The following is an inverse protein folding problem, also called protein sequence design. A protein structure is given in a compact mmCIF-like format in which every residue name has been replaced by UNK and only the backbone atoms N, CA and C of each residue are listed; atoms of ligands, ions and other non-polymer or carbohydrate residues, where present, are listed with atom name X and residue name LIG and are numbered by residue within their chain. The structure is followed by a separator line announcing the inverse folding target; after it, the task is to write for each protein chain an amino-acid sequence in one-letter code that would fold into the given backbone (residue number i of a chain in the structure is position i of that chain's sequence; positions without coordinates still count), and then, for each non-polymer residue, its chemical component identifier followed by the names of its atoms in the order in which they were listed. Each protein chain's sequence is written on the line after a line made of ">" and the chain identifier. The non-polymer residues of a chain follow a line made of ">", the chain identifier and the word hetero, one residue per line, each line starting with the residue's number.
data_IF_268042865845
#
_entry.id   IF_268042865845
#
_cell.length_a   1.000
_cell.length_b   1.000
_cell.length_c   1.000
_cell.angle_alpha   90.00
_cell.angle_beta   90.00
_cell.angle_gamma   90.00
#
_symmetry.space_group_name_H-M   'P 1'
#
loop_
_entity.id
_entity.type
_entity.pdbx_description
1 polymer ?
#
# COMPACT_ATOMS: atom_id res chain seq x y z
N UNK A 1 -16.56 7.22 8.57
CA UNK A 1 -16.68 5.94 9.02
C UNK A 1 -14.96 5.78 8.85
N UNK A 2 -14.43 4.94 10.40
CA UNK A 2 -13.00 4.57 10.67
C UNK A 2 -12.55 3.52 9.34
N UNK A 3 -11.80 3.72 9.19
CA UNK A 3 -11.09 2.68 8.41
C UNK A 3 -11.03 1.33 8.76
N UNK A 4 -11.17 0.67 10.61
CA UNK A 4 -11.22 -0.34 11.06
C UNK A 4 -12.66 -0.75 10.97
N UNK A 5 -13.24 -0.01 10.77
CA UNK A 5 -14.98 -0.47 10.31
C UNK A 5 -15.29 -0.66 9.18
N UNK A 6 -14.79 0.23 8.11
CA UNK A 6 -14.89 0.04 6.88
C UNK A 6 -14.16 -1.39 6.23
N UNK A 7 -12.83 -1.68 7.09
CA UNK A 7 -12.20 -2.96 6.62
C UNK A 7 -13.11 -4.17 7.45
N UNK A 8 -13.70 -4.33 8.09
CA UNK A 8 -14.43 -5.35 9.21
C UNK A 8 -15.63 -5.47 8.12
N UNK A 9 -16.27 -4.25 7.53
CA UNK A 9 -17.16 -4.39 6.34
C UNK A 9 -17.18 -5.21 5.21
N UNK A 10 -15.64 -4.79 4.60
CA UNK A 10 -15.39 -5.63 3.35
C UNK A 10 -15.21 -6.97 3.49
N UNK A 11 -14.23 -7.08 4.69
CA UNK A 11 -13.92 -8.46 4.91
C UNK A 11 -15.49 -9.40 5.07
N UNK A 12 -16.69 -9.18 5.88
CA UNK A 12 -17.98 -9.68 6.27
C UNK A 12 -18.56 -9.68 4.84
N UNK A 13 -18.65 -8.80 3.71
CA UNK A 13 -19.25 -9.13 2.97
C UNK A 13 -18.58 -10.28 1.61
N UNK A 14 -17.45 -9.65 1.56
CA UNK A 14 -16.61 -10.70 1.05
C UNK A 14 -16.28 -12.61 1.22
N UNK A 15 -16.91 -12.17 2.66
CA UNK A 15 -17.13 -13.75 3.10
C UNK A 15 -18.13 -14.17 2.98
N UNK A 16 -19.19 -13.83 3.07
CA UNK A 16 -20.67 -13.94 2.93
C UNK A 16 -21.12 -13.95 1.15
N UNK A 17 -20.57 -12.97 0.51
CA UNK A 17 -19.91 -13.99 -1.27
C UNK A 17 -19.79 -14.81 -1.63
N UNK A 18 -18.65 -15.51 -0.81
CA UNK A 18 -18.05 -16.70 -0.94
C UNK A 18 -18.65 -17.31 -0.76
N UNK A 19 -19.49 -17.51 0.33
CA UNK A 19 -20.05 -18.65 0.84
C UNK A 19 -20.94 -19.00 0.26
N UNK A 20 -21.60 -17.68 -0.25
CA UNK A 20 -22.98 -17.86 -0.99
C UNK A 20 -22.52 -18.39 -2.48
N UNK A 21 -22.01 -18.53 -3.19
CA UNK A 21 -21.12 -18.32 -4.24
C UNK A 21 -21.14 -20.61 -3.91
N UNK A 22 -20.47 -21.43 -2.85
CA UNK A 22 -20.36 -22.62 -2.72
C UNK A 22 -21.53 -22.85 -2.82
N UNK A 23 -22.36 -22.08 -1.57
CA UNK A 23 -23.76 -23.22 -1.40
C UNK A 23 -24.64 -22.96 -2.48
N UNK A 24 -24.76 -22.20 -3.06
CA UNK A 24 -25.14 -22.06 -4.23
C UNK A 24 -24.67 -23.14 -5.69
N UNK A 25 -23.55 -23.34 -5.90
CA UNK A 25 -23.01 -24.64 -5.98
C UNK A 25 -23.22 -26.32 -5.89
N UNK A 26 -23.25 -25.99 -4.73
CA UNK A 26 -23.43 -27.22 -4.35
C UNK A 26 -24.85 -27.45 -4.30
N UNK A 27 -25.67 -26.66 -4.07
CA UNK A 27 -27.23 -26.82 -4.03
C UNK A 27 -27.44 -27.29 -6.00
N UNK A 28 -27.03 -26.44 -7.11
CA UNK A 28 -26.93 -26.66 -8.30
C UNK A 28 -26.34 -28.63 -8.74
N UNK A 29 -25.36 -28.60 -7.77
CA UNK A 29 -24.45 -30.15 -8.23
C UNK A 29 -25.75 -31.25 -7.49
N UNK A 30 -26.20 -31.14 -6.35
CA UNK A 30 -27.38 -31.73 -5.89
C UNK A 30 -28.31 -31.96 -6.82
N UNK A 31 -29.25 -31.19 -7.75
CA UNK A 31 -29.95 -31.41 -8.71
C UNK A 31 -29.81 -32.06 -9.70
N UNK A 32 -28.21 -32.25 -9.93
CA UNK A 32 -27.69 -33.23 -11.34
C UNK A 32 -26.34 -33.98 -10.97
N UNK A 33 -26.78 -35.13 -10.14
CA UNK A 33 -25.73 -36.05 -9.63
C UNK A 33 -25.10 -36.39 -10.55
N UNK A 34 -25.91 -37.20 -11.62
CA UNK A 34 -25.57 -38.44 -12.52
C UNK A 34 -24.18 -37.26 -13.77
N UNK A 35 -24.39 -36.21 -13.66
CA UNK A 35 -23.65 -35.24 -14.51
C UNK A 35 -21.73 -34.75 -13.95
N UNK A 36 -21.02 -35.83 -13.73
CA UNK A 36 -19.40 -35.49 -13.15
C UNK A 36 -18.88 -34.21 -14.44
N UNK A 37 -19.58 -33.78 -15.54
CA UNK A 37 -19.09 -32.94 -16.23
C UNK A 37 -19.93 -31.37 -15.79
N UNK A 38 -20.37 -31.88 -15.48
CA UNK A 38 -21.80 -30.27 -15.06
C UNK A 38 -21.21 -29.91 -13.99
N UNK A 39 -20.38 -30.84 -12.84
CA UNK A 39 -19.97 -30.25 -11.40
C UNK A 39 -18.75 -29.48 -12.15
N UNK A 40 -17.96 -30.19 -12.46
CA UNK A 40 -16.21 -29.50 -13.28
C UNK A 40 -16.32 -28.20 -13.65
N UNK A 41 -17.53 -28.02 -15.02
CA UNK A 41 -17.61 -26.79 -14.73
C UNK A 41 -18.45 -25.60 -14.35
N UNK A 42 -19.58 -26.08 -13.85
CA UNK A 42 -20.12 -25.12 -12.50
C UNK A 42 -18.45 -24.54 -11.19
N UNK A 43 -17.63 -25.51 -11.17
CA UNK A 43 -16.75 -25.14 -10.28
C UNK A 43 -16.39 -23.99 -10.76
N UNK A 44 -15.70 -24.08 -11.90
CA UNK A 44 -14.77 -23.03 -12.56
C UNK A 44 -15.22 -21.76 -13.15
N UNK A 45 -16.67 -22.05 -13.39
CA UNK A 45 -17.43 -21.01 -13.17
C UNK A 45 -17.94 -19.78 -11.85
N UNK A 46 -18.17 -20.43 -10.87
CA UNK A 46 -17.69 -20.38 -9.39
C UNK A 46 -16.33 -19.90 -8.89
N UNK A 47 -15.48 -20.15 -9.79
CA UNK A 47 -13.85 -19.46 -9.11
C UNK A 47 -14.00 -18.53 -9.74
N UNK A 48 -14.28 -18.56 -11.30
CA UNK A 48 -14.84 -17.24 -12.10
C UNK A 48 -15.74 -16.07 -11.54
N UNK A 49 -16.52 -16.45 -10.77
CA UNK A 49 -16.99 -15.23 -10.38
C UNK A 49 -16.59 -15.30 -8.41
N UNK A 50 -16.10 -15.96 -8.28
CA UNK A 50 -15.22 -15.15 -6.86
C UNK A 50 -14.33 -14.35 -7.08
N UNK A 51 -13.67 -14.71 -8.29
CA UNK A 51 -12.12 -13.43 -8.61
C UNK A 51 -13.00 -12.30 -9.22
N UNK A 52 -14.22 -12.49 -9.48
CA UNK A 52 -14.89 -11.18 -10.45
C UNK A 52 -15.38 -11.05 -8.78
N UNK A 53 -15.87 -11.41 -7.96
CA UNK A 53 -16.23 -10.81 -6.65
C UNK A 53 -15.51 -9.97 -5.89
N UNK A 54 -14.36 -10.72 -5.89
CA UNK A 54 -13.14 -10.15 -5.45
C UNK A 54 -12.01 -9.06 -6.16
N UNK A 55 -12.05 -8.89 -6.98
CA UNK A 55 -11.78 -7.73 -8.28
C UNK A 55 -12.62 -6.21 -7.72
N UNK A 56 -14.08 -6.87 -7.65
CA UNK A 56 -15.23 -5.54 -7.71
C UNK A 56 -14.99 -4.88 -6.04
N UNK A 57 -15.04 -5.89 -5.41
CA UNK A 57 -14.73 -5.64 -3.65
C UNK A 57 -13.73 -4.98 -3.52
N UNK A 58 -12.57 -5.51 -4.04
CA UNK A 58 -11.19 -4.30 -3.81
C UNK A 58 -11.62 -2.75 -4.28
N UNK A 59 -11.86 -3.16 -5.93
CA UNK A 59 -11.94 -1.47 -6.28
C UNK A 59 -12.81 -0.64 -5.20
N UNK A 60 -14.28 -1.12 -5.08
CA UNK A 60 -15.39 -0.52 -4.03
C UNK A 60 -14.33 -0.01 -2.47
N UNK A 61 -13.94 -1.05 -2.17
CA UNK A 61 -12.92 -0.80 -0.91
C UNK A 61 -11.73 0.27 -1.04
N UNK A 62 -11.20 0.29 -2.45
CA UNK A 62 -10.02 1.46 -2.43
C UNK A 62 -10.98 2.64 -2.74
N UNK A 63 -12.14 3.01 -3.34
CA UNK A 63 -12.86 4.41 -3.49
C UNK A 63 -13.33 4.87 -2.08
N UNK A 64 -14.16 3.85 -0.84
CA UNK A 64 -14.35 4.22 0.13
C UNK A 64 -13.03 4.57 0.91
N UNK A 65 -11.84 4.29 1.29
CA UNK A 65 -10.60 4.60 1.63
C UNK A 65 -10.43 5.79 1.11
N UNK A 66 -10.66 6.37 -0.22
CA UNK A 66 -10.40 7.43 -0.58
C UNK A 66 -10.90 8.68 -0.09
N UNK A 67 -12.51 8.40 0.18
CA UNK A 67 -13.07 9.26 0.49
C UNK A 67 -13.14 9.54 1.88
N UNK A 68 -12.72 8.11 2.91
CA UNK A 68 -12.25 8.58 4.08
C UNK A 68 -10.88 9.41 4.59
N UNK A 69 -10.05 9.52 3.59
CA UNK A 69 -8.56 10.15 3.13
C UNK A 69 -9.06 11.79 3.30
N UNK A 70 -10.16 11.54 2.24
CA UNK A 70 -10.59 13.11 1.65
C UNK A 70 -11.23 14.04 3.14
N UNK A 71 -11.81 13.09 4.21
CA UNK A 71 -13.00 13.66 5.18
C UNK A 71 -12.05 13.49 6.40
N UNK A 72 -11.43 12.80 6.63
CA UNK A 72 -10.76 12.78 8.12
C UNK A 72 -9.44 12.89 7.90
N UNK A 73 -8.54 13.82 9.48
CA UNK A 73 -7.28 13.71 9.06
C UNK A 73 -6.64 12.45 8.36
N UNK A 74 -5.69 12.47 7.61
CA UNK A 74 -5.19 11.98 7.08
C UNK A 74 -4.19 10.84 8.17
N UNK A 75 -3.93 11.34 8.84
CA UNK A 75 -3.11 10.74 10.29
C UNK A 75 -3.60 9.76 10.88
N UNK A 76 -5.19 9.95 11.25
CA UNK A 76 -5.71 8.94 11.99
C UNK A 76 -6.17 8.09 11.18
N UNK A 77 -6.20 8.09 9.75
CA UNK A 77 -6.19 6.82 8.77
C UNK A 77 -4.94 6.23 8.62
N UNK A 78 -3.89 6.68 8.39
CA UNK A 78 -2.33 5.74 8.67
C UNK A 78 -2.04 5.32 9.66
N UNK A 79 -3.30 5.98 11.30
CA UNK A 79 -3.11 5.13 12.32
C UNK A 79 -3.23 4.18 12.57
N UNK A 80 -4.76 4.14 11.84
CA UNK A 80 -5.59 2.65 11.90
C UNK A 80 -5.28 1.63 10.84
N UNK A 81 -4.76 2.48 9.74
CA UNK A 81 -3.97 1.01 8.96
C UNK A 81 -2.79 0.70 9.93
N UNK A 82 -2.12 1.30 10.16
CA UNK A 82 -0.68 0.55 10.87
C UNK A 82 -1.48 -0.41 11.73
N UNK A 83 -2.08 -0.37 13.01
CA UNK A 83 -2.72 -0.59 13.92
C UNK A 83 -3.18 -2.15 13.73
N UNK A 84 -4.18 -1.50 12.37
CA UNK A 84 -4.81 -2.90 11.73
C UNK A 84 -4.04 -4.40 11.20
N UNK A 85 -2.90 -3.56 10.59
CA UNK A 85 -1.91 -4.58 10.29
C UNK A 85 -1.19 -4.97 11.18
N UNK A 86 -0.68 -4.89 12.26
CA UNK A 86 0.01 -5.17 13.33
C UNK A 86 -0.26 -6.79 13.51
N UNK A 87 -1.49 -6.98 13.96
CA UNK A 87 -2.78 -8.22 14.27
C UNK A 87 -3.38 -9.03 12.98
N UNK A 88 -2.55 -8.79 11.88
CA UNK A 88 -2.89 -9.17 10.28
C UNK A 88 -1.80 -11.01 10.63
N UNK A 89 -2.63 -12.10 9.68
CA UNK A 89 -2.26 -13.05 10.26
C UNK A 89 -1.60 -13.71 8.71
N UNK A 90 -1.42 -12.58 7.81
CA UNK A 90 -1.27 -12.89 6.29
C UNK A 90 -0.12 -11.53 6.08
N UNK A 91 0.89 -12.30 5.12
CA UNK A 91 2.28 -11.53 5.38
C UNK A 91 1.69 -10.07 4.16
N UNK A 92 0.53 -10.32 3.32
CA UNK A 92 0.18 -8.97 2.83
C UNK A 92 -0.07 -7.95 3.47
N UNK A 93 -0.98 -8.56 4.50
CA UNK A 93 -1.46 -7.04 5.35
C UNK A 93 -0.52 -6.75 6.17
N UNK A 94 0.52 -7.67 6.49
CA UNK A 94 1.91 -7.03 7.26
C UNK A 94 2.34 -5.84 6.45
N UNK A 95 2.61 -6.47 5.43
CA UNK A 95 3.69 -5.36 4.44
C UNK A 95 2.69 -4.17 4.15
N UNK A 96 1.21 -3.64 4.10
CA UNK A 96 0.39 -2.69 4.27
C UNK A 96 0.57 -1.92 5.27
N UNK A 97 0.36 -2.79 6.80
CA UNK A 97 0.45 -1.81 7.78
C UNK A 97 1.65 -1.79 8.08
N UNK A 98 3.12 -2.00 7.80
CA UNK A 98 4.42 -1.26 8.09
C UNK A 98 4.46 -0.15 6.82
N UNK A 99 4.30 -0.39 5.91
CA UNK A 99 3.84 0.80 5.05
C UNK A 99 3.30 2.36 5.81
N UNK A 100 1.98 1.76 5.92
CA UNK A 100 0.82 2.96 6.69
C UNK A 100 1.60 3.14 7.70
N UNK A 101 2.77 2.83 8.64
CA UNK A 101 3.25 2.77 9.75
C UNK A 101 4.18 4.08 9.60
N UNK A 102 5.09 3.87 8.25
CA UNK A 102 6.13 4.64 7.76
C UNK A 102 5.43 6.39 7.43
N UNK A 103 4.37 6.47 6.53
CA UNK A 103 3.46 7.44 6.27
C UNK A 103 3.16 8.12 7.53
N UNK A 104 2.32 7.28 8.83
CA UNK A 104 2.09 7.88 9.87
C UNK A 104 2.91 8.51 10.79
N UNK A 105 4.51 7.83 10.89
CA UNK A 105 5.45 8.46 11.45
C UNK A 105 6.08 9.49 10.95
N UNK A 106 6.27 10.02 9.43
CA UNK A 106 5.99 11.05 8.22
C UNK A 106 5.09 11.94 8.26
N UNK A 107 3.95 11.90 9.01
CA UNK A 107 3.42 12.51 9.21
C UNK A 107 3.17 13.53 10.60
N UNK A 108 3.39 12.59 11.40
CA UNK A 108 3.22 13.36 12.89
C UNK A 108 4.74 13.89 13.19
N UNK A 109 5.78 13.75 12.28
CA UNK A 109 7.27 14.57 12.20
C UNK A 109 8.02 13.59 13.25
N UNK A 110 7.80 12.29 13.49
CA UNK A 110 8.41 11.66 13.70
C UNK A 110 9.34 10.84 12.91
N UNK A 111 10.19 11.59 12.37
CA UNK A 111 11.07 11.45 11.22
C UNK A 111 12.43 10.23 11.48
N UNK A 112 12.59 10.02 12.58
CA UNK A 112 13.67 9.26 13.13
C UNK A 112 12.82 8.04 12.98
N UNK A 113 12.11 7.37 13.88
CA UNK A 113 11.09 6.36 13.45
C UNK A 113 10.83 5.87 12.58
N UNK A 114 10.23 7.16 11.19
CA UNK A 114 9.67 6.73 10.08
C UNK A 114 11.61 6.23 8.93
N UNK A 115 12.67 6.35 9.07
CA UNK A 115 13.71 6.13 9.02
C UNK A 115 14.21 4.77 9.16
N UNK A 116 13.41 4.28 10.05
CA UNK A 116 14.28 3.34 11.03
C UNK A 116 13.22 2.24 10.03
N UNK A 117 12.25 2.46 9.99
CA UNK A 117 10.70 1.56 9.77
C UNK A 117 11.07 1.29 8.29
N UNK A 118 11.94 2.60 7.46
CA UNK A 118 11.81 1.92 5.96
C UNK A 118 13.39 1.41 5.94
N UNK A 119 14.51 1.33 6.50
CA UNK A 119 15.22 0.64 6.79
C UNK A 119 15.38 -0.54 7.84
N UNK A 120 14.63 -0.82 8.48
CA UNK A 120 13.51 -2.22 8.69
C UNK A 120 13.08 -2.93 7.52
N UNK A 121 12.16 -2.31 6.74
CA UNK A 121 11.04 -2.30 5.60
C UNK A 121 12.80 -3.38 4.84
N UNK A 122 13.56 -2.80 4.21
CA UNK A 122 14.56 -2.63 3.27
C UNK A 122 15.10 -4.04 3.47
N UNK A 123 16.13 -4.15 4.97
CA UNK A 123 16.53 -5.24 5.12
C UNK A 123 16.10 -6.74 5.50
N UNK A 124 15.01 -6.81 5.38
CA UNK A 124 13.39 -7.42 5.64
C UNK A 124 13.31 -8.08 4.02
N UNK A 125 13.69 -7.66 3.17
CA UNK A 125 13.38 -7.32 1.56
C UNK A 125 11.80 -7.14 1.73
N UNK A 126 10.74 -6.64 2.52
CA UNK A 126 9.72 -6.93 2.91
C UNK A 126 9.40 -5.62 1.52
N UNK A 127 10.12 -5.32 0.95
CA UNK A 127 9.71 -4.24 -0.10
C UNK A 127 10.95 -4.43 -1.19
N UNK A 128 10.47 -4.05 -1.86
CA UNK A 128 11.86 -3.98 -2.88
C UNK A 128 11.99 -2.68 -2.93
N UNK A 129 13.20 -2.20 -2.54
CA UNK A 129 14.22 -0.91 -2.73
C UNK A 129 13.39 0.52 -3.82
N UNK A 130 13.06 -0.25 -4.55
CA UNK A 130 12.25 0.62 -6.10
C UNK A 130 11.14 0.95 -5.80
N UNK A 131 10.62 1.22 -4.61
CA UNK A 131 9.34 2.56 -4.52
C UNK A 131 10.24 3.92 -4.17
N UNK A 132 9.95 4.61 -5.47
CA UNK A 132 10.30 6.29 -5.43
C UNK A 132 9.76 6.58 -4.14
N UNK A 133 7.93 6.39 -3.90
CA UNK A 133 7.62 7.21 -2.84
C UNK A 133 8.39 7.21 -1.70
N UNK A 134 8.43 5.74 -1.31
CA UNK A 134 9.51 5.61 0.19
C UNK A 134 10.43 6.37 0.41
N UNK A 135 11.08 6.35 -0.69
CA UNK A 135 12.98 7.07 -1.14
C UNK A 135 12.53 8.61 -1.13
N UNK A 136 11.66 9.30 -1.73
CA UNK A 136 11.16 10.00 -1.11
C UNK A 136 10.98 10.58 0.30
N UNK A 137 10.33 9.69 0.75
CA UNK A 137 9.72 10.12 2.54
C UNK A 137 11.28 9.69 2.96
N UNK A 138 12.26 8.72 3.01
CA UNK A 138 13.30 8.60 3.73
C UNK A 138 14.33 9.43 3.39
N UNK A 139 14.78 10.53 1.93
CA UNK A 139 15.12 11.57 1.73
C UNK A 139 14.72 13.22 2.24
N UNK A 140 13.39 13.08 2.01
CA UNK A 140 12.75 14.46 3.14
C UNK A 140 13.15 13.94 5.14
N UNK A 141 12.49 13.01 5.35
CA UNK A 141 12.57 12.43 6.92
C UNK A 141 14.40 12.59 7.15
N UNK A 142 15.68 11.61 6.61
CA UNK A 142 16.46 12.36 7.28
C UNK A 142 17.25 13.71 7.08
N UNK A 143 16.57 14.61 5.91
CA UNK A 143 16.66 16.22 5.80
C UNK A 143 16.37 16.75 6.99
N UNK A 144 14.99 16.67 7.72
CA UNK A 144 14.06 17.21 8.06
C UNK A 144 14.72 16.61 10.09
N UNK A 145 15.21 15.24 10.28
CA UNK A 145 15.98 15.05 11.47
C UNK A 145 17.15 15.29 11.54
N UNK A 146 17.70 16.11 10.95
CA UNK A 146 19.34 16.66 10.74
C UNK A 146 20.17 15.16 10.72
N UNK A 147 19.63 14.35 9.90
CA UNK A 147 20.34 13.16 9.18
C UNK A 147 21.23 13.82 8.14
N UNK A 148 22.96 13.25 8.27
CA UNK A 148 23.33 13.89 7.16
C UNK A 148 23.52 12.54 5.82
N UNK A 149 23.20 13.43 4.86
CA UNK A 149 23.12 12.68 3.42
C UNK A 149 23.77 13.61 2.76
N UNK A 150 24.27 13.24 1.74
CA UNK A 150 24.90 14.30 0.42
C UNK A 150 23.94 13.81 -0.73
N UNK A 151 24.13 15.20 -1.58
CA UNK A 151 23.56 14.83 -2.83
C UNK A 151 23.97 13.67 -3.55
N UNK A 152 25.06 13.55 -3.80
CA UNK A 152 25.61 11.93 -4.08
C UNK A 152 24.89 10.79 -3.98
N UNK A 153 24.85 10.45 -2.51
CA UNK A 153 23.23 9.40 -1.94
C UNK A 153 22.52 9.41 -2.70
N UNK A 154 21.16 10.89 -2.58
CA UNK A 154 20.35 10.95 -2.96
C UNK A 154 20.53 10.26 -4.35
N UNK A 155 21.21 10.86 -4.93
CA UNK A 155 21.31 10.31 -6.68
C UNK A 155 21.30 8.81 -6.92
N UNK A 156 22.57 8.44 -6.09
CA UNK A 156 22.76 6.86 -5.84
C UNK A 156 21.54 5.63 -5.20
N UNK A 157 20.80 6.73 -4.39
CA UNK A 157 19.77 5.57 -4.17
C UNK A 157 18.59 5.77 -4.95
N UNK A 158 18.48 7.04 -5.89
CA UNK A 158 17.62 6.52 -6.47
C UNK A 158 18.18 5.71 -8.45
N UNK A 159 19.20 5.52 -8.07
CA UNK A 159 19.71 5.11 -9.44
C UNK A 159 19.13 3.45 -9.86
N UNK A 160 18.71 2.71 -8.49
CA UNK A 160 18.37 1.65 -8.82
C UNK A 160 17.13 1.40 -8.95
N UNK A 161 16.23 2.39 -9.01
CA UNK A 161 14.88 2.35 -8.60
C UNK A 161 14.24 2.23 -10.07
N UNK A 162 13.25 1.41 -10.39
CA UNK A 162 12.82 1.06 -11.55
C UNK A 162 11.63 1.98 -11.57
N UNK A 163 11.98 2.72 -12.55
CA UNK A 163 11.26 4.13 -13.32
C UNK A 163 10.24 3.74 -14.62
N UNK A 164 9.38 4.57 -15.31
CA UNK A 164 8.59 3.87 -16.95
C UNK A 164 9.80 4.39 -17.74
N UNK A 165 10.94 5.41 -17.52
CA UNK A 165 11.46 6.16 -18.42
C UNK A 165 12.40 6.72 -17.02
N UNK A 166 13.54 7.08 -18.03
CA UNK A 166 14.64 7.99 -17.73
C UNK A 166 14.16 9.51 -17.17
N UNK A 167 12.96 9.97 -18.24
CA UNK A 167 12.26 11.69 -17.99
C UNK A 167 11.55 11.32 -16.11
N UNK A 168 11.20 10.73 -15.83
CA UNK A 168 10.60 10.32 -14.72
C UNK A 168 11.69 10.37 -13.83
N UNK A 169 12.50 9.40 -14.04
CA UNK A 169 13.59 9.25 -13.34
C UNK A 169 14.25 10.79 -12.51
N UNK A 170 14.23 10.98 -14.11
CA UNK A 170 15.06 12.70 -13.69
C UNK A 170 14.48 13.52 -13.01
N UNK A 171 13.29 13.96 -13.05
CA UNK A 171 12.44 14.69 -12.28
C UNK A 171 12.39 14.51 -11.00
N UNK A 172 11.94 13.24 -10.71
CA UNK A 172 12.09 12.76 -9.44
C UNK A 172 13.38 13.22 -8.71
N UNK A 173 14.52 12.78 -8.94
CA UNK A 173 15.73 12.85 -8.65
C UNK A 173 15.69 14.31 -8.59
N UNK A 174 16.06 15.72 -9.34
CA UNK A 174 15.87 17.07 -9.44
C UNK A 174 14.73 17.15 -8.51
N UNK A 175 13.16 16.62 -8.18
CA UNK A 175 12.67 17.30 -6.67
C UNK A 175 13.10 16.64 -5.58
N UNK A 176 14.30 15.67 -5.22
CA UNK A 176 14.66 15.43 -4.10
C UNK A 176 16.17 16.46 -3.88
N UNK A 177 16.75 16.60 -5.12
CA UNK A 177 17.71 18.29 -4.89
C UNK A 177 17.56 19.13 -4.87
N UNK A 178 15.91 19.61 -4.87
CA UNK A 178 15.66 20.71 -5.05
C UNK A 178 15.23 21.07 -3.31
N UNK A 179 14.45 20.14 -2.86
CA UNK A 179 14.50 20.04 -1.92
C UNK A 179 15.82 20.03 -0.41
N UNK A 180 16.78 19.57 -1.02
CA UNK A 180 17.72 18.91 -0.64
C UNK A 180 18.43 20.82 -0.58
N UNK A 181 18.62 21.32 -1.36
CA UNK A 181 19.04 22.75 -1.71
C UNK A 181 18.49 23.92 -0.98
N UNK A 182 16.76 23.77 -0.22
CA UNK A 182 16.24 24.87 0.20
C UNK A 182 16.49 24.30 1.31
N UNK A 183 16.42 22.81 1.84
CA UNK A 183 16.36 22.59 3.43
C UNK A 183 18.35 22.16 4.07
N UNK A 184 19.16 22.15 3.31
CA UNK A 184 20.31 22.48 3.38
C UNK A 184 21.27 23.47 3.13
N UNK A 185 21.31 23.80 2.39
CA UNK A 185 21.77 24.94 1.16
C UNK A 185 21.55 26.16 1.45
N UNK A 186 19.88 26.37 2.21
CA UNK A 186 19.47 27.59 1.90
C UNK A 186 19.60 28.23 0.76
N UNK A 187 19.49 27.66 -0.20
CA UNK A 187 19.18 28.40 -2.09
C UNK A 187 17.94 28.18 -2.25
N UNK A 188 17.43 29.66 -2.94
CA UNK A 188 16.37 29.60 -3.69
C UNK A 188 16.75 28.32 -4.48
N UNK A 189 15.07 27.54 -5.30
CA UNK A 189 15.41 26.35 -6.28
C UNK A 189 14.54 26.68 -7.02
N UNK A 190 14.63 27.24 -8.56
CA UNK A 190 13.25 27.26 -9.31
C UNK A 190 12.45 26.10 -9.76
N UNK A 191 12.56 24.94 -9.27
CA UNK A 191 12.09 23.49 -9.16
C UNK A 191 10.38 24.23 -8.69
N UNK A 192 9.99 24.69 -7.93
CA UNK A 192 8.90 25.01 -6.87
C UNK A 192 8.37 26.16 -7.81
#
# INVERSE_FOLDING_TARGET
>A
MSYSKLRKKYVIILWIGIISLFVGHFYLSSLYPDHQDFYSNTLLVVLGLIFLLYVLMNRWFGKECLKILNVSSGIDFWHECAQSGSRARFSISKKAAHLASVIYCYMIGDFSSAIDRIEFLQNQNIVRTGRSSLLGIFVKSSLLSGKAISKEDIQKKFTYVPFKNEAEKEEVIQKQLAIYDILVDQQPNDYF
#
